data_IF_110175242361
#
_entry.id   IF_110175242361
#
_cell.length_a   1.000
_cell.length_b   1.000
_cell.length_c   1.000
_cell.angle_alpha   90.00
_cell.angle_beta   90.00
_cell.angle_gamma   90.00
#
_symmetry.space_group_name_H-M   'P 1'
#
loop_
_entity.id
_entity.type
_entity.pdbx_description
1 polymer ?
#
# COMPACT_ATOMS: atom_id res chain seq x y z
N UNK A 1 -19.07 4.86 11.43
CA UNK A 1 -18.55 5.17 9.49
C UNK A 1 -16.80 4.86 9.72
N UNK A 2 -16.15 5.13 10.80
CA UNK A 2 -14.82 5.52 10.48
C UNK A 2 -14.01 3.72 10.14
N UNK A 3 -14.92 3.05 10.95
CA UNK A 3 -14.39 1.62 11.47
C UNK A 3 -14.10 0.66 10.38
N UNK A 4 -15.68 0.90 9.54
CA UNK A 4 -15.71 0.03 7.96
C UNK A 4 -14.14 0.61 6.74
N UNK A 5 -14.30 2.04 6.66
CA UNK A 5 -13.33 2.34 6.10
C UNK A 5 -11.23 2.14 6.15
N UNK A 6 -10.95 1.91 7.84
CA UNK A 6 -10.04 1.32 8.57
C UNK A 6 -10.01 -0.42 7.95
N UNK A 7 -11.17 -1.22 7.91
CA UNK A 7 -11.08 -2.08 7.80
C UNK A 7 -11.15 -2.50 6.08
N UNK A 8 -11.18 -1.72 5.63
CA UNK A 8 -11.41 -2.35 3.70
C UNK A 8 -10.01 -1.49 3.63
N UNK A 9 -9.41 -0.34 4.32
CA UNK A 9 -7.75 -0.05 4.24
C UNK A 9 -7.10 -0.96 4.96
N UNK A 10 -7.26 -1.70 6.28
CA UNK A 10 -6.57 -2.77 6.85
C UNK A 10 -6.16 -4.24 5.47
N UNK A 11 -7.88 -4.65 5.23
CA UNK A 11 -7.82 -5.84 3.86
C UNK A 11 -6.45 -5.11 2.31
N UNK A 12 -7.54 -4.01 2.09
CA UNK A 12 -6.04 -3.36 0.69
C UNK A 12 -4.62 -3.34 0.90
N UNK A 13 -4.24 -2.76 2.16
CA UNK A 13 -2.97 -3.13 2.96
C UNK A 13 -2.36 -4.89 2.80
N UNK A 14 -3.22 -5.19 3.70
CA UNK A 14 -2.69 -6.67 3.70
C UNK A 14 -2.94 -7.50 2.23
N UNK A 15 -3.62 -7.24 0.95
CA UNK A 15 -3.44 -7.23 -0.56
C UNK A 15 -2.09 -7.17 -0.99
N UNK A 16 -1.33 -6.59 -0.71
CA UNK A 16 0.25 -5.97 -1.11
C UNK A 16 1.24 -7.31 -1.27
N UNK A 17 1.18 -8.12 -0.30
CA UNK A 17 2.26 -9.13 0.33
C UNK A 17 2.92 -8.93 1.23
N UNK A 18 3.67 -9.74 1.77
CA UNK A 18 4.48 -9.68 3.30
C UNK A 18 6.01 -9.53 2.73
N UNK A 19 6.73 -9.65 3.73
CA UNK A 19 8.21 -9.55 4.11
C UNK A 19 8.42 -10.57 5.25
N UNK A 20 9.26 -11.65 4.88
CA UNK A 20 9.57 -12.78 4.73
C UNK A 20 11.11 -12.54 6.26
N UNK A 21 11.95 -11.21 6.07
CA UNK A 21 12.71 -11.02 6.86
C UNK A 21 13.86 -10.65 6.35
N UNK A 22 13.76 -10.80 4.64
CA UNK A 22 14.62 -11.18 3.80
C UNK A 22 14.27 -10.92 2.34
N UNK A 23 13.00 -11.24 1.98
CA UNK A 23 12.58 -10.81 0.80
C UNK A 23 10.70 -10.19 0.82
N UNK A 24 10.38 -9.30 0.28
CA UNK A 24 9.13 -8.94 0.12
C UNK A 24 8.12 -9.58 -1.41
N UNK A 25 7.60 -10.77 -0.77
CA UNK A 25 6.97 -11.68 -1.62
C UNK A 25 5.18 -10.90 -1.94
N UNK A 26 5.45 -10.31 -3.02
CA UNK A 26 3.95 -9.41 -3.93
C UNK A 26 2.92 -10.75 -3.92
N UNK A 27 1.60 -10.03 -3.42
CA UNK A 27 0.49 -10.81 -3.83
C UNK A 27 0.37 -10.81 -5.65
N UNK A 28 -0.33 -11.64 -5.60
CA UNK A 28 -0.92 -11.62 -7.18
C UNK A 28 -1.38 -10.27 -7.78
N UNK A 29 -2.08 -9.43 -7.08
CA UNK A 29 -2.83 -8.36 -7.12
C UNK A 29 -2.09 -6.84 -7.04
N UNK A 30 -0.71 -6.97 -6.14
CA UNK A 30 -0.04 -5.84 -5.39
C UNK A 30 -0.10 -4.68 -6.51
N UNK A 31 0.10 -4.36 -7.97
CA UNK A 31 -0.04 -3.53 -9.01
C UNK A 31 -0.97 -2.73 -8.51
N UNK A 32 -2.15 -3.17 -8.56
CA UNK A 32 -4.07 -2.83 -8.51
C UNK A 32 -4.26 -2.71 -7.37
N UNK A 33 -3.59 -3.21 -6.40
CA UNK A 33 -3.97 -2.78 -4.97
C UNK A 33 -3.36 -1.50 -4.46
N UNK A 34 -1.97 -1.07 -5.41
CA UNK A 34 -0.95 0.04 -4.92
C UNK A 34 -2.03 1.12 -5.41
N UNK A 35 -2.61 0.98 -6.48
CA UNK A 35 -3.23 1.78 -7.60
C UNK A 35 -4.75 2.42 -6.86
N UNK A 36 -5.28 1.40 -6.44
CA UNK A 36 -6.58 1.47 -5.12
C UNK A 36 -6.17 2.22 -4.36
N UNK A 37 -4.83 2.22 -2.97
CA UNK A 37 -4.00 2.66 -2.48
C UNK A 37 -4.36 4.69 -2.60
N UNK A 38 -3.58 4.86 -4.21
CA UNK A 38 -3.61 5.81 -4.68
C UNK A 38 -5.05 6.46 -5.10
N UNK A 39 -5.76 5.72 -5.66
CA UNK A 39 -7.19 6.16 -5.52
C UNK A 39 -7.74 6.79 -3.75
N UNK A 40 -7.37 6.04 -3.34
CA UNK A 40 -8.22 6.07 -1.44
C UNK A 40 -7.68 7.70 -1.38
N UNK A 41 -6.14 7.40 -1.40
CA UNK A 41 -5.19 9.19 -0.93
C UNK A 41 -6.18 10.18 -1.80
N UNK A 42 -6.66 10.23 -3.24
CA UNK A 42 -6.76 10.65 -4.23
C UNK A 42 -8.30 11.77 -3.74
N UNK A 43 -8.84 10.91 -2.96
CA UNK A 43 -10.24 10.50 -2.35
C UNK A 43 -10.30 11.23 -1.15
N UNK A 44 -9.12 11.22 -0.59
CA UNK A 44 -9.02 11.62 1.02
C UNK A 44 -9.78 13.02 1.40
N UNK A 45 -10.52 13.45 2.40
CA UNK A 45 -10.65 14.63 2.72
C UNK A 45 -9.96 15.35 3.68
N UNK A 46 -10.74 16.36 4.02
CA UNK A 46 -9.56 16.72 4.88
C UNK A 46 -9.23 16.38 6.38
N UNK A 47 -10.11 15.64 7.10
CA UNK A 47 -9.63 14.87 8.04
C UNK A 47 -8.32 14.18 7.67
N UNK A 48 -7.99 14.18 6.26
CA UNK A 48 -6.76 13.11 6.16
C UNK A 48 -6.69 11.53 7.30
N UNK A 49 -7.99 10.93 6.95
CA UNK A 49 -7.89 9.36 7.54
C UNK A 49 -7.37 8.70 6.80
N UNK A 50 -7.44 8.31 5.30
CA UNK A 50 -6.87 7.87 4.57
C UNK A 50 -5.33 7.77 4.78
N UNK A 51 -4.18 8.63 4.96
CA UNK A 51 -3.25 9.08 5.04
C UNK A 51 -2.60 9.15 6.43
N UNK A 52 -3.70 9.32 7.40
CA UNK A 52 -3.55 8.85 8.66
C UNK A 52 -2.96 7.66 9.03
N UNK A 53 -3.86 6.92 8.49
CA UNK A 53 -4.00 5.48 8.79
C UNK A 53 -2.84 4.71 7.95
N UNK A 54 -2.31 4.92 7.04
CA UNK A 54 -1.38 4.32 5.93
C UNK A 54 -0.06 5.10 6.84
N UNK A 55 -0.06 5.89 7.28
CA UNK A 55 1.16 6.53 7.61
C UNK A 55 1.46 6.11 9.63
N UNK A 56 -0.06 5.29 10.41
CA UNK A 56 0.06 4.56 11.62
C UNK A 56 0.36 3.46 11.46
N UNK A 57 -0.36 2.62 10.53
CA UNK A 57 -0.16 0.83 9.92
C UNK A 57 1.84 0.97 9.02
N UNK A 58 2.65 2.08 9.39
CA UNK A 58 3.80 1.80 8.40
C UNK A 58 3.82 1.70 7.41
N UNK A 59 2.99 1.45 6.34
CA UNK A 59 2.58 0.85 5.01
C UNK A 59 3.94 1.16 4.01
N UNK A 60 4.46 2.41 4.32
CA UNK A 60 5.75 3.06 3.57
C UNK A 60 6.91 2.31 4.01
N UNK A 61 7.14 2.14 5.30
CA UNK A 61 8.25 1.40 5.59
C UNK A 61 8.23 0.08 5.43
N UNK A 62 7.08 -0.85 5.96
CA UNK A 62 7.22 -2.07 5.80
C UNK A 62 7.03 -2.61 4.74
N UNK A 63 5.92 -2.01 3.35
CA UNK A 63 5.86 -2.58 2.51
C UNK A 63 6.17 -1.83 1.45
N UNK A 64 6.13 -0.61 0.96
CA UNK A 64 6.14 0.11 -0.44
C UNK A 64 7.95 0.60 -0.69
N UNK A 65 8.48 1.31 0.35
CA UNK A 65 9.72 0.91 0.18
C UNK A 65 10.91 -0.37 0.01
N UNK A 66 10.36 -1.32 0.32
CA UNK A 66 10.64 -3.03 0.39
C UNK A 66 10.25 -3.21 -1.11
N UNK A 67 9.31 -3.01 -1.87
CA UNK A 67 8.83 -3.08 -2.99
C UNK A 67 9.73 -2.60 -3.87
N UNK A 68 9.45 -0.94 -3.42
CA UNK A 68 10.49 -0.40 -4.78
C UNK A 68 12.23 -0.87 -4.67
N UNK A 69 12.73 -1.17 -3.57
CA UNK A 69 13.73 -1.65 -3.28
C UNK A 69 14.26 -3.10 -4.08
N UNK A 70 13.50 -4.22 -3.60
CA UNK A 70 14.02 -5.26 -4.13
C UNK A 70 12.93 -5.89 -5.48
N UNK A 71 11.90 -5.49 -6.47
CA UNK A 71 11.68 -5.51 -7.39
C UNK A 71 11.95 -4.44 -8.50
N UNK A 72 13.29 -4.05 -8.14
CA UNK A 72 13.74 -3.23 -9.18
C UNK A 72 13.23 -3.28 -10.67
N UNK A 73 13.56 -4.85 -11.22
CA UNK A 73 13.06 -5.23 -12.63
C UNK A 73 11.96 -5.62 -12.81
N UNK A 74 10.28 -5.17 -12.18
CA UNK A 74 9.09 -4.70 -12.21
C UNK A 74 8.89 -3.62 -12.41
N UNK A 75 8.96 -3.27 -13.94
CA UNK A 75 9.04 -1.09 -14.04
C UNK A 75 7.75 -1.26 -13.79
N UNK A 76 6.74 -1.75 -14.28
CA UNK A 76 4.80 -1.63 -14.27
C UNK A 76 4.93 -1.14 -11.94
N UNK A 77 5.37 -1.27 -11.75
CA UNK A 77 5.50 -1.13 -10.17
C UNK A 77 5.83 0.44 -9.68
N UNK A 78 7.31 0.98 -10.73
CA UNK A 78 7.50 2.21 -10.99
C UNK A 78 6.56 3.40 -11.43
N UNK A 79 5.42 3.16 -12.15
CA UNK A 79 4.84 3.57 -12.50
C UNK A 79 3.56 4.46 -11.67
N UNK A 80 3.45 3.57 -10.29
CA UNK A 80 2.95 3.79 -9.84
C UNK A 80 3.29 4.47 -8.09
N UNK A 81 4.44 4.12 -8.46
CA UNK A 81 4.98 4.36 -6.69
C UNK A 81 6.06 5.62 -6.49
N UNK A 82 6.71 6.11 -8.03
CA UNK A 82 6.57 7.45 -8.14
C UNK A 82 5.86 8.35 -9.39
#
# INVERSE_FOLDING_TARGET
MTDYISAELAATCAALGFFDGSVYHLDVDALNVIKDLIKYLKRDDDSHTVRRYLGQSKLLETDLIKIAVQHVKKAELWDVLL
#
